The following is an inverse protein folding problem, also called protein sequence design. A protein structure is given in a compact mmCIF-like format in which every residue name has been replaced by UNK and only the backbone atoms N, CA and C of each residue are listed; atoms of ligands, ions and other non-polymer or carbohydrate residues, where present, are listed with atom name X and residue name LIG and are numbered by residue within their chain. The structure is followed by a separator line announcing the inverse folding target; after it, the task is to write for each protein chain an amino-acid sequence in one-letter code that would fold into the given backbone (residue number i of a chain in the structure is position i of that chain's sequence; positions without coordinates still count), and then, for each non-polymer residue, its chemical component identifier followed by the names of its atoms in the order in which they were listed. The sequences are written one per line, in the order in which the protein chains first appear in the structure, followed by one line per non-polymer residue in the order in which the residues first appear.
data_IF_141029465346
#
_entry.id   IF_141029465346
#
_cell.length_a   1.000
_cell.length_b   1.000
_cell.length_c   1.000
_cell.angle_alpha   90.00
_cell.angle_beta   90.00
_cell.angle_gamma   90.00
#
_symmetry.space_group_name_H-M   'P 1'
#
loop_
_entity.id
_entity.type
_entity.pdbx_description
1 polymer ?
#
# COMPACT_ATOMS: atom_id res chain seq x y z
N UNK A 1 -3.97 -1.72 -10.77
CA UNK A 1 -3.94 -3.16 -11.04
C UNK A 1 -5.05 -3.81 -10.89
N UNK A 2 -5.50 -5.10 -11.15
CA UNK A 2 -6.48 -6.12 -11.26
C UNK A 2 -6.76 -6.93 -9.95
N UNK A 3 -7.37 -7.37 -9.58
CA UNK A 3 -7.34 -8.38 -8.16
C UNK A 3 -6.54 -9.54 -8.92
N UNK A 4 -6.60 -10.03 -10.10
CA UNK A 4 -5.92 -11.06 -10.54
C UNK A 4 -4.79 -11.16 -10.94
N UNK A 5 -3.89 -9.58 -11.35
CA UNK A 5 -3.00 -9.16 -11.00
C UNK A 5 -1.98 -9.47 -9.87
N UNK A 6 -2.84 -9.21 -8.76
CA UNK A 6 -1.82 -8.90 -7.03
C UNK A 6 -1.97 -10.04 -7.01
N UNK A 7 -2.96 -11.07 -6.99
CA UNK A 7 -2.81 -12.49 -7.45
C UNK A 7 -1.78 -13.55 -7.60
N UNK A 8 -1.40 -13.27 -9.16
CA UNK A 8 -0.42 -13.45 -9.77
C UNK A 8 1.00 -13.22 -9.18
N UNK A 9 0.56 -12.06 -8.75
CA UNK A 9 2.13 -11.29 -7.62
C UNK A 9 2.83 -11.84 -6.93
N UNK A 10 1.52 -11.73 -6.00
CA UNK A 10 1.99 -12.47 -4.55
C UNK A 10 1.54 -14.21 -4.14
N UNK A 11 2.79 -15.31 -4.80
CA UNK A 11 2.44 -16.55 -4.30
C UNK A 11 2.11 -17.12 -3.13
N UNK A 12 1.64 -16.39 -2.11
CA UNK A 12 1.20 -16.33 -0.65
C UNK A 12 -0.02 -16.52 -0.78
N UNK A 13 -0.88 -17.41 0.11
CA UNK A 13 -2.38 -17.31 0.26
C UNK A 13 -2.65 -16.25 1.07
N UNK A 14 -4.13 -16.15 1.12
CA UNK A 14 -4.44 -14.48 1.43
C UNK A 14 -4.24 -15.37 3.13
N UNK A 15 -4.25 -14.23 3.78
CA UNK A 15 -4.14 -14.12 5.42
C UNK A 15 -4.88 -12.92 5.95
N UNK A 16 -5.69 -13.15 7.18
CA UNK A 16 -6.12 -12.15 8.07
C UNK A 16 -5.86 -12.55 9.18
N UNK A 17 -5.49 -10.71 10.00
CA UNK A 17 -4.66 -10.36 11.03
C UNK A 17 -5.44 -9.38 11.62
N UNK A 18 -5.50 -9.68 13.21
CA UNK A 18 -6.29 -8.38 14.06
C UNK A 18 -6.14 -7.17 14.12
N UNK A 19 -5.34 -6.71 13.37
CA UNK A 19 -4.93 -5.21 13.02
C UNK A 19 -5.70 -4.61 11.97
N UNK A 20 -6.46 -5.61 11.12
CA UNK A 20 -7.01 -5.65 9.66
C UNK A 20 -8.24 -5.02 9.69
N UNK A 21 -8.94 -5.15 10.92
CA UNK A 21 -10.10 -4.59 11.47
C UNK A 21 -11.07 -5.76 10.85
N UNK A 22 -12.47 -5.24 10.44
CA UNK A 22 -13.55 -5.76 9.82
C UNK A 22 -14.14 -4.76 8.20
N UNK A 23 -15.23 -5.71 8.19
CA UNK A 23 -15.60 -5.43 6.66
C UNK A 23 -14.36 -5.30 5.55
N UNK A 24 -14.05 -6.12 5.17
CA UNK A 24 -12.77 -5.97 3.87
C UNK A 24 -13.01 -7.04 2.91
N UNK A 25 -13.99 -7.12 2.30
CA UNK A 25 -15.02 -7.44 1.10
C UNK A 25 -14.34 -6.57 -0.48
N UNK A 26 -13.82 -5.41 0.12
CA UNK A 26 -12.97 -4.43 -1.18
C UNK A 26 -11.67 -5.16 -0.98
N UNK A 27 -11.20 -5.89 -0.36
CA UNK A 27 -9.41 -5.96 0.10
C UNK A 27 -9.28 -7.64 -0.19
N UNK A 28 -7.95 -7.78 -1.06
CA UNK A 28 -7.01 -8.58 -0.79
C UNK A 28 -6.14 -8.85 0.58
N UNK A 29 -5.53 -9.60 0.94
CA UNK A 29 -5.48 -9.82 2.58
C UNK A 29 -3.98 -10.13 2.25
N UNK A 30 -2.94 -9.83 2.86
CA UNK A 30 -1.69 -10.34 2.85
C UNK A 30 -0.86 -10.07 4.07
N UNK A 31 0.27 -10.85 4.50
CA UNK A 31 1.41 -10.56 5.46
C UNK A 31 1.54 -9.45 5.92
N UNK A 32 0.82 -8.28 6.71
CA UNK A 32 1.05 -6.74 6.91
C UNK A 32 0.09 -6.41 5.40
N UNK A 33 -0.07 -6.56 4.47
CA UNK A 33 -0.83 -5.48 3.77
C UNK A 33 -2.10 -5.95 3.36
N UNK A 34 -2.51 -4.71 2.89
CA UNK A 34 -4.22 -4.82 2.60
C UNK A 34 -4.50 -4.08 1.09
N UNK A 35 -4.57 -5.11 -0.08
CA UNK A 35 -4.69 -4.47 -1.68
C UNK A 35 -6.65 -3.94 -1.39
N UNK A 36 -6.46 -3.48 -1.53
CA UNK A 36 -8.07 -2.46 -1.37
C UNK A 36 -8.33 -1.73 -3.45
N UNK A 37 -9.83 -2.63 -3.08
CA UNK A 37 -10.22 -2.03 -4.63
C UNK A 37 -11.61 -1.34 -4.81
N UNK A 38 -11.95 -0.57 -6.07
CA UNK A 38 -12.53 -0.17 -6.43
C UNK A 38 -14.08 -0.07 -6.35
N UNK A 39 -14.40 -1.55 -5.82
CA UNK A 39 -15.51 -2.57 -6.37
C UNK A 39 -15.10 -3.64 -6.20
N UNK A 40 -16.42 -4.26 -5.20
CA UNK A 40 -16.80 -5.88 -4.42
C UNK A 40 -18.31 -6.53 -4.54
N UNK A 41 -18.16 -7.77 -4.61
CA UNK A 41 -19.71 -7.97 -4.09
C UNK A 41 -19.15 -8.63 -2.39
N UNK A 42 -20.36 -9.44 -1.57
CA UNK A 42 -20.28 -9.55 -0.45
C UNK A 42 -18.86 -10.64 -0.06
N UNK A 43 -17.98 -10.74 -0.81
CA UNK A 43 -17.12 -11.95 -0.77
C UNK A 43 -15.68 -11.34 -0.79
N UNK A 44 -15.75 -10.81 -2.27
CA UNK A 44 -14.18 -10.63 -2.71
C UNK A 44 -14.47 -9.40 -3.42
N UNK A 45 -13.08 -8.72 -4.24
CA UNK A 45 -13.02 -7.52 -4.98
C UNK A 45 -13.81 -8.47 -6.69
N UNK A 46 -14.21 -7.59 -7.18
CA UNK A 46 -14.60 -7.88 -8.65
C UNK A 46 -13.86 -8.10 -9.35
N UNK A 47 -13.69 -8.88 -9.90
CA UNK A 47 -12.36 -9.13 -11.46
C UNK A 47 -12.05 -8.05 -12.27
N UNK A 48 -13.18 -7.21 -12.36
CA UNK A 48 -12.99 -5.62 -12.85
C UNK A 48 -12.66 -4.23 -12.38
N UNK A 49 -12.35 -4.70 -10.90
CA UNK A 49 -12.22 -4.03 -10.23
C UNK A 49 -10.41 -3.04 -10.23
N UNK A 50 -10.66 -1.97 -9.94
CA UNK A 50 -8.93 -1.26 -10.10
C UNK A 50 -8.66 -1.40 -8.52
N UNK A 51 -7.39 -1.54 -8.29
CA UNK A 51 -6.52 -1.27 -7.35
C UNK A 51 -6.52 0.31 -6.58
N UNK A 52 -7.05 0.76 -5.41
CA UNK A 52 -7.12 2.09 -5.47
C UNK A 52 -6.09 2.45 -3.79
N UNK A 53 -6.18 1.64 -3.43
CA UNK A 53 -5.93 1.85 -2.27
C UNK A 53 -4.56 0.46 -1.46
N UNK A 54 -3.19 0.59 -1.18
CA UNK A 54 -2.45 -0.15 -0.25
C UNK A 54 -2.41 0.31 0.83
N UNK A 55 -2.93 -0.68 1.76
CA UNK A 55 -2.49 -0.22 3.71
C UNK A 55 -1.27 -0.91 3.78
N UNK A 56 0.00 -0.71 4.61
CA UNK A 56 0.75 -1.60 4.75
C UNK A 56 1.09 -1.53 6.24
N UNK A 57 0.97 -2.53 6.92
CA UNK A 57 1.11 -2.50 8.63
C UNK A 57 2.80 -2.44 8.60
N UNK A 58 3.31 -1.39 9.62
CA UNK A 58 5.01 -2.11 9.50
C UNK A 58 5.42 -3.02 10.58
N UNK A 59 5.89 -3.71 9.67
CA UNK A 59 6.77 -4.90 10.42
C UNK A 59 7.26 -5.67 9.84
N UNK A 60 8.73 -6.14 10.24
CA UNK A 60 10.07 -6.29 10.31
C UNK A 60 10.39 -7.32 8.75
N UNK A 61 9.36 -7.91 8.25
CA UNK A 61 9.23 -9.03 7.21
C UNK A 61 8.33 -8.20 6.01
N UNK A 62 7.49 -6.99 5.87
CA UNK A 62 7.37 -6.72 5.15
C UNK A 62 7.90 -5.85 4.06
N UNK A 63 7.64 -5.77 2.80
CA UNK A 63 9.14 -4.78 2.18
C UNK A 63 8.37 -3.85 1.27
N UNK A 64 9.10 -2.57 0.96
CA UNK A 64 8.46 -1.83 0.16
C UNK A 64 9.61 -1.38 -0.95
N UNK A 65 9.82 -1.49 -2.19
CA UNK A 65 10.83 -1.29 -3.16
C UNK A 65 11.99 -2.52 -2.81
N UNK A 66 11.90 -3.08 -2.17
CA UNK A 66 13.11 -4.45 -2.24
C UNK A 66 13.38 -4.20 -0.63
N UNK A 67 12.79 -3.16 0.03
CA UNK A 67 13.44 -2.78 0.99
C UNK A 67 12.49 -3.27 2.52
N UNK A 68 13.00 -3.30 3.60
CA UNK A 68 12.29 -3.58 4.94
C UNK A 68 11.16 -2.40 5.12
N UNK A 69 9.74 -2.66 5.77
CA UNK A 69 8.70 -1.33 5.50
C UNK A 69 9.39 -0.81 7.07
N UNK A 70 10.23 -1.05 7.87
CA UNK A 70 10.72 -0.92 9.16
C UNK A 70 11.87 0.48 8.79
N UNK A 71 12.33 0.17 7.83
CA UNK A 71 13.29 1.09 7.63
C UNK A 71 12.49 2.44 6.22
N UNK A 72 11.62 2.63 6.26
CA UNK A 72 10.84 3.45 5.39
C UNK A 72 10.21 4.66 6.44
N UNK A 73 11.34 5.69 6.36
CA UNK A 73 10.50 6.99 6.96
C UNK A 73 10.30 7.89 5.60
N UNK A 74 9.72 9.36 5.90
CA UNK A 74 9.24 9.98 4.94
C UNK A 74 10.61 10.81 4.22
N UNK A 75 11.78 10.58 4.40
CA UNK A 75 13.11 11.00 3.88
C UNK A 75 13.62 9.71 2.96
N UNK A 76 13.68 8.66 3.03
CA UNK A 76 14.40 7.63 2.63
C UNK A 76 13.18 7.26 1.26
N UNK A 77 11.67 7.49 1.92
CA UNK A 77 10.68 7.21 0.62
C UNK A 77 11.40 8.47 -0.45
N UNK A 78 11.31 9.52 -0.26
CA UNK A 78 11.23 11.02 -1.23
C UNK A 78 12.95 10.43 -2.29
N UNK A 79 13.66 10.18 -1.10
CA UNK A 79 14.83 9.85 -1.56
C UNK A 79 15.15 8.86 -2.56
N UNK A 80 14.09 7.55 -2.81
CA UNK A 80 13.88 6.43 -3.54
C UNK A 80 13.24 6.95 -4.52
N UNK A 81 12.45 7.46 -4.30
CA UNK A 81 11.20 8.52 -5.40
C UNK A 81 12.02 9.10 -6.19
N UNK A 82 12.75 9.97 -6.11
CA UNK A 82 13.85 11.14 -6.98
C UNK A 82 14.28 10.37 -7.44
N UNK A 83 15.44 9.06 -6.91
CA UNK A 83 16.05 8.60 -7.68
C UNK A 83 15.33 7.65 -8.89
N UNK A 84 14.47 7.49 -8.53
CA UNK A 84 13.71 6.88 -9.88
C UNK A 84 12.97 7.74 -10.83
N UNK A 85 13.01 8.61 -10.38
CA UNK A 85 13.11 9.93 -11.76
C UNK A 85 11.65 10.32 -11.53
N UNK A 86 10.97 10.30 -10.19
CA UNK A 86 9.73 10.39 -9.76
C UNK A 86 9.15 12.49 -9.66
N UNK A 87 9.01 13.31 -9.67
CA UNK A 87 8.51 14.50 -9.25
C UNK A 87 8.05 14.23 -8.16
N UNK A 88 7.92 15.08 -7.09
CA UNK A 88 7.86 14.62 -5.49
C UNK A 88 7.07 16.30 -4.95
N UNK A 89 5.90 16.35 -4.62
CA UNK A 89 5.10 16.74 -3.89
C UNK A 89 4.96 16.75 -2.26
N UNK A 90 5.56 17.45 -1.48
CA UNK A 90 5.42 17.13 0.15
C UNK A 90 4.59 17.87 0.76
N UNK A 91 2.83 17.56 1.24
CA UNK A 91 2.52 18.28 1.40
C UNK A 91 2.90 18.84 3.58
N UNK A 92 2.26 19.60 3.77
CA UNK A 92 2.23 19.79 5.20
C UNK A 92 2.01 18.91 6.01
N UNK A 93 0.94 18.35 6.05
CA UNK A 93 0.32 17.16 6.57
C UNK A 93 0.89 15.85 6.74
N UNK A 94 2.31 15.93 6.39
CA UNK A 94 2.84 14.54 6.43
C UNK A 94 2.97 13.65 5.06
N UNK A 95 2.07 14.06 4.09
CA UNK A 95 1.73 13.44 2.77
C UNK A 95 2.82 13.43 2.02
N UNK A 96 3.13 12.87 0.84
CA UNK A 96 4.03 12.88 0.01
C UNK A 96 3.32 12.28 -1.52
N UNK A 97 2.86 13.02 -2.32
CA UNK A 97 2.37 13.21 -3.71
C UNK A 97 3.26 12.91 -4.72
N UNK A 98 3.10 12.13 -5.91
CA UNK A 98 3.91 11.73 -6.81
C UNK A 98 3.06 12.05 -8.01
N UNK A 99 2.97 12.49 -9.60
CA UNK A 99 2.08 12.51 -10.32
C UNK A 99 2.35 11.15 -10.94
N UNK A 100 0.62 10.69 -11.24
CA UNK A 100 0.30 9.58 -11.57
C UNK A 100 -0.15 8.46 -10.14
N UNK A 101 -1.01 8.88 -9.81
CA UNK A 101 -1.62 7.95 -9.34
C UNK A 101 -1.04 7.36 -7.90
N UNK A 102 0.31 8.09 -7.36
CA UNK A 102 0.24 7.41 -6.09
C UNK A 102 0.67 8.26 -4.80
N UNK A 103 -0.38 8.37 -3.59
CA UNK A 103 -0.19 9.11 -2.75
C UNK A 103 0.02 8.03 -1.42
N UNK A 104 1.54 9.44 -0.76
CA UNK A 104 2.12 8.41 0.35
C UNK A 104 1.68 8.90 1.97
N UNK A 105 1.11 8.36 2.86
CA UNK A 105 0.54 8.93 3.76
C UNK A 105 1.76 8.39 5.33
N UNK A 106 2.05 9.10 6.05
CA UNK A 106 3.21 8.86 7.08
C UNK A 106 2.65 9.39 8.43
N UNK A 107 2.95 8.73 9.69
CA UNK A 107 2.48 8.55 11.34
C UNK A 107 3.25 9.68 11.74
N UNK A 108 3.05 10.00 13.15
CA UNK A 108 4.04 11.25 13.37
C UNK A 108 5.27 11.24 14.02
N UNK A 109 5.52 10.00 13.55
CA UNK A 109 6.97 9.79 13.75
C UNK A 109 7.78 9.53 12.15
N UNK A 110 7.17 9.89 11.49
CA UNK A 110 7.18 10.05 9.64
C UNK A 110 7.74 8.60 9.25
N UNK A 111 7.17 7.60 9.77
CA UNK A 111 6.77 6.64 9.61
C UNK A 111 5.34 5.92 8.43
N UNK A 112 6.07 5.11 7.57
CA UNK A 112 4.78 4.99 6.46
C UNK A 112 3.92 4.15 7.08
N UNK A 113 2.47 4.43 6.43
CA UNK A 113 1.81 3.78 6.88
C UNK A 113 0.66 3.61 6.01
N UNK A 114 0.05 4.85 5.02
CA UNK A 114 -0.43 4.08 3.73
C UNK A 114 0.13 4.72 2.38
N UNK A 115 -0.01 3.64 1.32
CA UNK A 115 0.08 4.21 0.04
C UNK A 115 -1.54 3.86 -0.57
N UNK A 116 -1.64 5.07 -1.44
CA UNK A 116 -3.01 5.17 -2.70
C UNK A 116 -2.40 4.88 -4.32
N UNK A 117 -3.00 4.17 -4.99
CA UNK A 117 -2.58 3.90 -5.82
C UNK A 117 -3.55 4.26 -7.38
#
# INVERSE_FOLDING_TARGET
MRPGEVLAAFSEPQVYEDWMGGNLNDALLFHGLRFHFSDCDTRAPLPTSTLDWVVIHQREDACLFDRPITEWNKEAVVQELLTRGYHVLTEPNGDVEVPQNIGLSFDENGRLNWVEL
#
